data_IF_916408882292
#
_entry.id   IF_916408882292
#
_cell.length_a   1.000
_cell.length_b   1.000
_cell.length_c   1.000
_cell.angle_alpha   90.00
_cell.angle_beta   90.00
_cell.angle_gamma   90.00
#
_symmetry.space_group_name_H-M   'P 1'
#
loop_
_entity.id
_entity.type
_entity.pdbx_description
1 polymer ?
#
# COMPACT_ATOMS: atom_id res chain seq x y z
N UNK A 1 -14.70 6.91 -19.32
CA UNK A 1 -13.64 6.52 -18.15
C UNK A 1 -12.62 5.62 -18.29
N UNK A 2 -11.54 6.24 -18.77
CA UNK A 2 -10.42 5.37 -18.65
C UNK A 2 -9.73 4.48 -17.55
N UNK A 3 -9.79 3.25 -17.46
CA UNK A 3 -9.29 2.71 -15.68
C UNK A 3 -7.46 2.77 -16.34
N UNK A 4 -7.37 3.35 -15.70
CA UNK A 4 -5.59 3.47 -15.60
C UNK A 4 -5.02 2.43 -14.35
N UNK A 5 -3.69 1.81 -14.82
CA UNK A 5 -3.32 0.57 -13.87
C UNK A 5 -1.89 1.34 -13.66
N UNK A 6 -1.68 0.82 -12.86
CA UNK A 6 -0.15 1.01 -11.87
C UNK A 6 0.64 -0.33 -11.84
N UNK A 7 2.23 -0.82 -12.09
CA UNK A 7 2.49 -1.89 -11.68
C UNK A 7 3.22 -2.13 -10.41
N UNK A 8 2.61 -3.82 -9.67
CA UNK A 8 3.09 -3.41 -8.03
C UNK A 8 4.27 -4.77 -8.23
N UNK A 9 5.77 -3.92 -7.85
CA UNK A 9 6.64 -4.77 -7.82
C UNK A 9 6.94 -5.33 -6.72
N UNK A 10 7.17 -6.83 -7.18
CA UNK A 10 7.43 -7.52 -5.72
C UNK A 10 9.14 -8.32 -5.65
N UNK A 11 10.11 -8.02 -4.28
CA UNK A 11 11.30 -8.90 -4.87
C UNK A 11 11.29 -9.22 -3.71
N UNK A 12 10.00 -10.40 -3.79
CA UNK A 12 10.17 -11.61 -2.21
C UNK A 12 11.23 -12.86 -2.69
N UNK A 13 11.32 -12.98 -4.17
CA UNK A 13 12.43 -14.35 -4.72
C UNK A 13 13.90 -13.69 -4.32
N UNK A 14 14.22 -12.40 -3.93
CA UNK A 14 15.62 -11.98 -3.42
C UNK A 14 15.76 -12.77 -2.02
N UNK A 15 15.03 -12.96 -1.25
CA UNK A 15 15.54 -13.81 -0.19
C UNK A 15 16.12 -12.46 0.86
N UNK A 16 15.64 -11.34 0.63
CA UNK A 16 16.46 -10.27 1.12
C UNK A 16 16.21 -10.13 2.98
N UNK A 17 17.48 -9.86 3.81
CA UNK A 17 16.84 -9.08 5.24
C UNK A 17 18.22 -8.54 6.31
N UNK A 18 18.34 -8.30 6.98
CA UNK A 18 19.38 -7.63 7.74
C UNK A 18 20.68 -8.28 7.52
N UNK A 19 20.75 -9.19 7.20
CA UNK A 19 22.18 -10.13 7.27
C UNK A 19 22.61 -10.61 6.36
N UNK A 20 21.54 -10.11 4.90
CA UNK A 20 21.56 -10.41 3.54
C UNK A 20 21.23 -9.74 2.84
N UNK A 21 21.72 -8.73 2.54
CA UNK A 21 21.30 -7.13 2.10
C UNK A 21 21.38 -7.64 0.33
N UNK A 22 21.04 -6.53 -0.33
CA UNK A 22 20.99 -6.84 -1.88
C UNK A 22 22.30 -6.07 -2.63
N UNK A 23 22.90 -5.67 -1.86
CA UNK A 23 24.59 -5.54 -2.52
C UNK A 23 25.43 -7.08 -1.98
N UNK A 24 25.24 -7.67 -0.83
CA UNK A 24 25.78 -8.84 -0.81
C UNK A 24 25.64 -10.13 -1.78
N UNK A 25 24.21 -9.83 -2.15
CA UNK A 25 23.51 -10.94 -2.82
C UNK A 25 24.18 -10.80 -4.45
N UNK A 26 24.92 -9.57 -4.72
CA UNK A 26 24.90 -9.01 -6.13
C UNK A 26 23.36 -8.63 -6.62
N UNK A 27 22.34 -8.20 -5.97
CA UNK A 27 21.38 -8.20 -7.15
C UNK A 27 20.91 -6.66 -6.80
N UNK A 28 21.68 -5.61 -6.66
CA UNK A 28 21.59 -4.38 -7.25
C UNK A 28 21.38 -4.09 -8.71
N UNK A 29 22.31 -4.25 -9.74
CA UNK A 29 22.22 -4.36 -11.00
C UNK A 29 20.58 -5.02 -11.58
N UNK A 30 20.26 -5.88 -10.80
CA UNK A 30 19.41 -6.95 -11.44
C UNK A 30 17.83 -6.08 -10.72
N UNK A 31 17.82 -5.40 -9.57
CA UNK A 31 17.02 -4.03 -8.95
C UNK A 31 16.21 -2.90 -10.09
N UNK A 32 17.57 -2.45 -10.65
CA UNK A 32 18.04 -1.51 -11.61
C UNK A 32 16.76 -1.80 -12.59
N UNK A 33 17.86 -3.00 -13.13
CA UNK A 33 16.84 -3.61 -14.70
C UNK A 33 15.31 -3.95 -14.66
N UNK A 34 15.22 -4.74 -13.41
CA UNK A 34 13.65 -5.09 -13.38
C UNK A 34 12.96 -3.53 -13.57
N UNK A 35 13.12 -2.69 -13.02
CA UNK A 35 12.76 -1.00 -13.18
C UNK A 35 12.34 -0.39 -14.59
N UNK A 36 13.80 -0.89 -14.89
CA UNK A 36 14.08 -0.50 -17.11
C UNK A 36 13.11 -1.56 -17.92
N UNK A 37 12.73 -2.69 -17.53
CA UNK A 37 11.72 -3.14 -17.99
C UNK A 37 10.13 -3.17 -17.88
N UNK A 38 10.32 -2.09 -17.04
CA UNK A 38 8.69 -1.37 -16.90
C UNK A 38 8.44 -0.09 -17.52
N UNK A 39 9.54 -0.28 -18.58
CA UNK A 39 9.19 1.18 -19.47
C UNK A 39 8.36 1.37 -20.51
N UNK A 40 8.54 0.04 -20.86
CA UNK A 40 7.30 -0.15 -22.02
C UNK A 40 5.77 0.07 -21.71
N UNK A 41 5.55 -0.22 -20.57
CA UNK A 41 3.99 0.00 -19.51
C UNK A 41 4.05 0.69 -19.26
N UNK A 42 4.98 2.01 -19.28
CA UNK A 42 4.87 3.70 -18.70
C UNK A 42 4.94 3.97 -19.57
N UNK A 43 4.83 3.85 -21.21
CA UNK A 43 4.59 4.34 -22.24
C UNK A 43 3.44 3.95 -22.60
N UNK A 44 2.42 3.39 -21.89
CA UNK A 44 0.73 3.01 -22.69
C UNK A 44 0.24 4.36 -22.02
N UNK A 45 -0.92 4.94 -22.45
CA UNK A 45 -1.43 6.28 -22.26
C UNK A 45 -2.47 6.01 -20.91
N UNK A 46 -2.44 5.01 -21.04
CA UNK A 46 -3.58 4.95 -19.51
C UNK A 46 -2.64 4.26 -18.13
N UNK A 47 -1.48 4.30 -18.10
CA UNK A 47 -0.72 3.89 -16.94
C UNK A 47 -0.39 5.07 -16.11
N UNK A 48 -0.72 4.98 -14.71
CA UNK A 48 -1.10 5.81 -14.03
C UNK A 48 -0.13 6.83 -13.88
N UNK A 49 -0.56 8.09 -13.51
CA UNK A 49 1.03 8.78 -13.27
C UNK A 49 0.07 10.15 -12.00
N UNK A 50 0.96 10.44 -11.59
CA UNK A 50 0.79 11.69 -10.19
C UNK A 50 2.05 12.56 -10.57
N UNK A 51 1.44 13.85 -10.86
CA UNK A 51 1.84 14.90 -11.43
C UNK A 51 3.36 14.58 -12.24
N UNK A 52 3.23 13.71 -13.18
CA UNK A 52 3.50 13.28 -14.50
C UNK A 52 4.26 12.53 -13.82
N UNK A 53 4.69 11.78 -12.76
CA UNK A 53 4.95 10.61 -12.72
C UNK A 53 4.66 9.36 -12.45
N UNK A 54 5.24 8.52 -13.06
CA UNK A 54 4.51 7.40 -13.64
C UNK A 54 4.66 6.09 -12.19
N UNK A 55 3.50 6.08 -11.93
CA UNK A 55 3.36 5.07 -10.18
C UNK A 55 3.50 3.85 -10.38
N UNK A 56 4.47 3.58 -9.23
CA UNK A 56 5.09 2.39 -8.84
C UNK A 56 4.95 1.71 -7.79
N UNK A 57 4.10 0.44 -6.80
CA UNK A 57 3.96 0.36 -5.98
C UNK A 57 4.82 -0.68 -5.26
N UNK A 58 5.70 -0.63 -4.60
CA UNK A 58 6.46 -1.60 -4.60
C UNK A 58 5.87 -2.73 -2.66
N UNK A 59 5.56 -3.32 -3.28
CA UNK A 59 4.76 -4.47 -2.38
C UNK A 59 5.92 -5.20 -0.82
N UNK A 60 5.76 -5.22 -0.24
CA UNK A 60 6.58 -5.51 1.12
C UNK A 60 7.69 -5.22 1.14
N UNK A 61 7.74 -3.76 0.77
CA UNK A 61 9.12 -2.64 0.80
C UNK A 61 10.19 -2.41 2.25
N UNK A 62 9.28 -2.40 3.19
CA UNK A 62 9.95 -3.16 4.27
C UNK A 62 10.86 -3.99 4.36
N UNK A 63 10.82 -4.86 3.52
CA UNK A 63 11.79 -5.97 3.67
C UNK A 63 12.88 -6.33 2.66
N UNK A 64 13.19 -4.63 1.80
CA UNK A 64 14.19 -3.96 0.78
C UNK A 64 14.93 -3.56 1.87
N UNK A 65 16.10 -5.19 2.19
CA UNK A 65 17.40 -4.39 3.03
C UNK A 65 18.09 -4.07 2.03
N UNK A 66 19.14 -2.88 2.02
CA UNK A 66 20.71 -2.40 1.06
C UNK A 66 21.02 -1.91 2.27
N UNK A 67 22.66 -1.68 1.95
CA UNK A 67 23.36 -1.03 2.77
C UNK A 67 23.15 0.90 2.73
N UNK A 68 23.02 1.13 1.76
CA UNK A 68 22.24 2.50 1.63
C UNK A 68 20.67 2.36 0.57
N UNK A 69 19.47 2.39 1.38
CA UNK A 69 18.18 2.47 0.94
C UNK A 69 18.14 3.79 -0.04
N UNK A 70 18.33 4.94 0.78
CA UNK A 70 18.29 6.33 -0.19
C UNK A 70 18.86 6.00 -1.52
N UNK A 71 20.22 6.01 -1.32
CA UNK A 71 21.50 6.00 -2.81
C UNK A 71 20.73 4.87 -3.53
N UNK A 72 20.31 3.76 -3.18
CA UNK A 72 19.77 2.55 -4.03
C UNK A 72 18.18 2.93 -4.81
N UNK A 73 17.65 3.59 -4.03
CA UNK A 73 16.58 4.38 -5.47
C UNK A 73 16.96 5.23 -5.88
N UNK A 74 18.06 6.09 -5.82
CA UNK A 74 18.64 7.34 -6.11
C UNK A 74 19.33 6.93 -7.79
N UNK A 75 19.99 6.15 -7.42
CA UNK A 75 20.61 5.24 -8.67
C UNK A 75 19.30 4.35 -9.42
N UNK A 76 18.15 3.70 -9.33
CA UNK A 76 17.45 3.45 -10.01
C UNK A 76 16.52 4.49 -10.75
N UNK A 77 16.35 5.81 -9.82
CA UNK A 77 15.64 7.28 -10.46
C UNK A 77 16.52 7.66 -11.50
N UNK A 78 17.94 7.37 -11.01
CA UNK A 78 18.78 8.13 -12.23
C UNK A 78 18.46 7.36 -13.55
N UNK A 79 18.98 6.03 -13.47
CA UNK A 79 18.56 4.93 -14.33
C UNK A 79 17.33 5.23 -15.69
N UNK A 80 16.19 5.44 -14.68
CA UNK A 80 14.84 5.88 -15.54
C UNK A 80 15.04 7.40 -15.75
N UNK A 81 15.50 8.14 -15.10
CA UNK A 81 15.59 9.62 -15.51
C UNK A 81 16.32 9.93 -16.91
N UNK A 82 17.32 9.17 -17.15
CA UNK A 82 17.78 9.09 -18.50
C UNK A 82 17.13 8.88 -19.61
N UNK A 83 16.24 7.70 -19.43
CA UNK A 83 15.50 7.41 -20.19
C UNK A 83 14.16 8.24 -20.06
N UNK A 84 13.39 9.43 -19.70
CA UNK A 84 12.62 10.51 -19.89
C UNK A 84 11.37 9.93 -18.96
N UNK A 85 11.85 8.63 -17.97
CA UNK A 85 11.00 8.46 -16.81
C UNK A 85 11.03 8.63 -15.66
N UNK A 86 10.18 9.77 -14.73
CA UNK A 86 10.09 9.97 -13.16
C UNK A 86 9.41 9.22 -12.68
N UNK A 87 8.98 8.35 -11.57
CA UNK A 87 8.54 7.87 -10.91
C UNK A 87 8.10 8.30 -9.56
N UNK A 88 6.92 8.03 -9.07
CA UNK A 88 6.08 7.96 -8.02
C UNK A 88 5.89 6.93 -7.11
N UNK A 89 6.65 6.35 -6.55
CA UNK A 89 7.26 5.12 -5.60
C UNK A 89 6.34 5.49 -4.02
N UNK A 90 5.16 4.19 -4.20
CA UNK A 90 4.82 3.96 -3.08
C UNK A 90 5.56 2.66 -2.17
N UNK A 91 5.85 2.72 -1.19
CA UNK A 91 6.22 1.94 -0.34
C UNK A 91 5.52 1.39 0.70
N UNK A 92 5.23 -0.20 0.09
CA UNK A 92 4.34 -0.77 1.79
C UNK A 92 5.49 -0.97 3.27
N UNK A 93 5.05 -0.06 4.40
CA UNK A 93 5.74 -0.81 5.77
C UNK A 93 5.20 -1.56 6.25
N UNK A 94 5.44 -2.29 7.69
CA UNK A 94 5.40 -3.40 8.16
C UNK A 94 4.29 -3.55 8.79
N UNK A 95 3.57 -2.19 9.72
CA UNK A 95 2.28 -2.13 10.76
C UNK A 95 2.06 -0.89 10.83
N UNK A 96 0.45 -0.74 11.34
CA UNK A 96 -0.07 0.31 11.71
C UNK A 96 0.58 0.81 12.80
N UNK A 97 1.10 0.48 13.42
CA UNK A 97 1.74 1.06 14.84
C UNK A 97 2.62 1.98 14.72
N UNK A 98 3.51 3.08 15.58
CA UNK A 98 4.40 3.43 15.50
C UNK A 98 5.44 3.03 14.96
N UNK A 99 5.78 3.92 13.62
CA UNK A 99 6.88 3.93 13.25
C UNK A 99 8.20 2.89 13.35
N UNK A 100 8.68 2.03 13.02
CA UNK A 100 9.14 1.26 13.52
C UNK A 100 10.96 2.32 12.94
N UNK A 101 11.81 1.65 13.40
CA UNK A 101 13.20 2.38 13.15
C UNK A 101 13.37 2.01 12.05
N UNK A 102 13.24 1.08 11.36
CA UNK A 102 13.43 0.25 9.88
C UNK A 102 12.55 1.08 8.88
N UNK A 103 11.34 1.50 9.35
CA UNK A 103 10.71 2.53 8.50
C UNK A 103 11.52 3.77 7.79
N UNK A 104 12.39 4.34 8.37
CA UNK A 104 12.98 5.20 8.40
C UNK A 104 14.03 5.21 6.92
N UNK A 105 14.00 3.87 6.47
CA UNK A 105 15.04 3.83 5.53
C UNK A 105 14.21 4.02 3.89
N UNK A 106 12.69 4.30 4.33
CA UNK A 106 11.72 4.93 2.93
C UNK A 106 12.39 6.30 3.08
N UNK A 107 12.97 7.32 4.33
CA UNK A 107 13.54 8.56 4.02
C UNK A 107 14.39 8.60 2.82
N UNK A 108 13.81 9.98 1.62
CA UNK A 108 14.55 9.18 0.43
C UNK A 108 14.68 8.84 -0.83
N UNK A 109 13.92 8.02 0.04
CA UNK A 109 13.31 6.44 -1.36
C UNK A 109 12.62 6.50 -1.96
N UNK A 110 11.23 6.46 -1.47
CA UNK A 110 9.75 7.04 -1.77
C UNK A 110 9.40 7.99 -1.73
N UNK A 111 8.14 8.32 -2.28
CA UNK A 111 7.32 9.50 -2.41
C UNK A 111 6.07 9.51 -1.45
N UNK A 112 5.52 8.21 -1.42
CA UNK A 112 4.43 8.14 -0.12
C UNK A 112 4.77 6.44 0.38
N UNK A 113 4.04 6.38 1.67
CA UNK A 113 4.07 5.13 2.13
C UNK A 113 2.95 4.78 2.32
N UNK A 114 2.15 3.25 2.43
CA UNK A 114 1.27 2.82 2.82
C UNK A 114 1.81 1.32 4.15
N UNK A 115 0.46 0.70 4.25
CA UNK A 115 0.49 -0.57 5.02
C UNK A 115 -0.68 -1.24 5.09
N UNK A 116 -0.23 -2.72 5.02
CA UNK A 116 -2.03 -3.75 4.79
C UNK A 116 -2.98 -2.95 5.88
N UNK A 117 -3.90 -2.73 5.44
CA UNK A 117 -4.84 -3.01 6.01
C UNK A 117 -5.30 -3.09 7.34
N UNK A 118 -4.85 -4.57 7.62
CA UNK A 118 -5.46 -5.20 8.98
C UNK A 118 -4.17 -5.90 9.29
N UNK A 119 -3.28 -4.87 8.65
CA UNK A 119 -1.36 -5.49 9.82
C UNK A 119 -1.31 -5.14 11.15
N UNK A 120 -2.93 -5.26 11.86
CA UNK A 120 -2.70 -5.33 13.19
C UNK A 120 -2.27 -6.88 13.95
N UNK A 121 -1.26 -6.82 15.09
CA UNK A 121 -1.11 -7.84 15.41
C UNK A 121 -1.56 -8.14 16.82
N UNK A 122 -1.72 -9.41 17.46
CA UNK A 122 -2.16 -9.62 18.93
C UNK A 122 -3.26 -8.94 19.39
N UNK A 123 -4.72 -8.74 18.63
CA UNK A 123 -5.14 -8.24 19.22
C UNK A 123 -6.49 -8.95 18.83
N UNK A 124 -6.99 -9.27 20.02
CA UNK A 124 -8.24 -9.90 20.23
C UNK A 124 -9.58 -9.17 19.45
N UNK A 125 -10.77 -10.54 19.33
CA UNK A 125 -11.56 -10.21 18.50
C UNK A 125 -12.76 -9.11 18.78
N UNK A 126 -13.12 -9.17 20.11
CA UNK A 126 -13.87 -8.19 21.28
C UNK A 126 -13.06 -6.65 21.09
N UNK A 127 -11.60 -6.37 20.93
CA UNK A 127 -10.93 -4.82 21.32
C UNK A 127 -11.33 -4.81 19.83
N UNK A 128 -11.11 -5.33 18.80
CA UNK A 128 -11.01 -5.16 17.22
C UNK A 128 -12.43 -4.17 16.96
N UNK A 129 -13.49 -5.22 17.30
CA UNK A 129 -14.81 -4.93 17.11
C UNK A 129 -15.31 -3.56 17.57
N UNK A 130 -14.71 -2.75 18.78
CA UNK A 130 -15.19 -1.59 19.34
C UNK A 130 -13.97 -0.50 19.41
N UNK A 131 -12.84 -0.69 19.25
CA UNK A 131 -11.81 0.17 18.95
C UNK A 131 -11.44 0.78 17.53
N UNK A 132 -11.44 -0.22 16.70
CA UNK A 132 -11.20 -0.62 15.50
C UNK A 132 -11.01 0.83 14.64
N UNK A 133 -12.13 2.06 14.35
CA UNK A 133 -12.21 2.78 13.59
C UNK A 133 -11.78 4.01 14.47
N UNK A 134 -11.52 3.94 16.21
CA UNK A 134 -10.96 4.97 16.91
C UNK A 134 -10.01 4.85 16.62
N UNK A 135 -8.98 4.02 16.65
CA UNK A 135 -7.76 3.50 16.77
C UNK A 135 -7.07 3.67 15.17
N UNK A 136 -7.63 3.40 14.06
CA UNK A 136 -7.15 3.71 12.74
C UNK A 136 -7.39 4.95 12.61
N UNK A 137 -8.04 5.64 13.16
CA UNK A 137 -8.20 7.60 12.80
C UNK A 137 -7.08 7.50 13.08
N UNK A 138 -6.44 7.29 14.90
CA UNK A 138 -5.36 8.04 15.33
C UNK A 138 -4.03 7.31 14.59
N UNK A 139 -4.39 6.11 14.08
CA UNK A 139 -3.11 5.45 13.44
C UNK A 139 -2.50 6.15 12.08
N UNK A 140 -3.77 6.13 11.37
CA UNK A 140 -3.90 7.50 10.33
C UNK A 140 -3.56 8.32 9.81
N UNK A 141 -3.75 9.33 11.18
CA UNK A 141 -3.07 11.23 11.32
C UNK A 141 -1.79 10.40 11.80
N UNK A 142 -1.62 9.72 12.65
CA UNK A 142 0.42 9.78 13.39
C UNK A 142 0.66 8.87 11.86
N UNK A 143 0.47 8.41 11.27
CA UNK A 143 1.40 8.01 9.99
C UNK A 143 1.77 9.39 9.29
N UNK A 144 0.17 9.92 8.27
CA UNK A 144 0.48 11.13 7.90
C UNK A 144 0.96 12.46 8.56
N UNK A 145 1.13 12.53 9.82
CA UNK A 145 1.74 13.85 10.44
C UNK A 145 3.07 13.44 10.42
N UNK A 146 3.29 11.83 10.56
CA UNK A 146 4.95 11.64 11.06
C UNK A 146 5.79 11.93 9.28
N UNK A 147 5.61 11.24 8.61
CA UNK A 147 5.86 10.94 7.00
C UNK A 147 6.15 12.18 6.42
N UNK A 148 4.79 13.51 6.70
CA UNK A 148 5.16 14.64 5.84
C UNK A 148 6.06 15.16 6.81
N UNK A 149 7.05 15.11 7.40
CA UNK A 149 8.21 15.68 8.20
C UNK A 149 9.25 15.92 7.60
N UNK A 150 9.03 14.27 6.12
CA UNK A 150 9.92 14.13 5.31
C UNK A 150 9.53 13.61 3.76
N UNK A 151 8.67 14.83 3.87
CA UNK A 151 8.23 15.04 2.43
C UNK A 151 7.47 13.83 2.19
N UNK A 152 7.43 12.83 2.82
CA UNK A 152 6.42 11.37 2.28
C UNK A 152 5.51 11.38 2.24
N UNK A 153 4.55 11.08 1.65
CA UNK A 153 2.91 11.21 1.36
C UNK A 153 2.46 10.22 2.21
N UNK A 154 1.60 9.77 2.92
CA UNK A 154 0.57 8.93 3.51
C UNK A 154 -0.43 8.41 2.65
N UNK A 155 -0.55 7.05 2.07
CA UNK A 155 -1.62 6.52 1.35
C UNK A 155 -2.44 5.54 2.38
N UNK A 156 -3.29 5.43 2.48
CA UNK A 156 -4.43 4.96 3.48
C UNK A 156 -4.64 3.76 2.50
N UNK A 157 -4.85 2.43 3.61
CA UNK A 157 -5.27 1.48 2.73
C UNK A 157 -6.81 1.04 3.37
N UNK A 158 -7.99 0.80 2.94
CA UNK A 158 -8.79 0.32 3.02
C UNK A 158 -9.24 -0.80 2.51
N UNK A 159 -10.24 -1.80 3.33
CA UNK A 159 -10.94 -2.85 2.98
C UNK A 159 -12.46 -3.14 3.24
N UNK A 160 -13.30 -3.63 2.84
CA UNK A 160 -14.69 -3.86 3.59
C UNK A 160 -15.03 -4.57 4.84
N UNK A 161 -13.85 -5.72 4.79
CA UNK A 161 -13.80 -6.88 5.36
C UNK A 161 -12.79 -7.35 5.47
N UNK A 162 -12.63 -8.81 6.63
CA UNK A 162 -11.60 -9.88 6.19
C UNK A 162 -11.94 -10.65 7.40
N UNK A 163 -11.92 -11.63 6.70
CA UNK A 163 -11.89 -13.29 7.04
C UNK A 163 -10.84 -14.61 7.30
N UNK A 164 -9.71 -14.71 7.62
CA UNK A 164 -8.54 -15.11 7.17
C UNK A 164 -8.51 -16.45 7.42
N UNK A 165 -9.77 -17.08 8.03
CA UNK A 165 -10.07 -18.33 8.61
C UNK A 165 -10.69 -18.92 7.63
N UNK A 166 -11.45 -18.06 6.30
CA UNK A 166 -11.68 -18.93 5.39
C UNK A 166 -10.69 -20.26 4.73
N UNK A 167 -9.08 -18.77 4.53
CA UNK A 167 -8.33 -20.12 3.85
C UNK A 167 -7.61 -20.89 5.01
N UNK A 168 -7.51 -20.48 6.28
CA UNK A 168 -6.48 -20.97 7.33
C UNK A 168 -7.91 -20.81 9.00
N UNK A 169 -8.26 -22.01 8.77
CA UNK A 169 -9.61 -21.70 9.83
C UNK A 169 -8.90 -21.94 11.29
N UNK A 170 -7.09 -22.39 11.50
CA UNK A 170 -6.66 -22.15 12.97
C UNK A 170 -6.31 -20.82 12.95
N UNK A 171 -6.54 -19.93 12.51
CA UNK A 171 -5.53 -18.44 12.31
C UNK A 171 -6.53 -17.62 13.56
N UNK A 172 -5.66 -17.23 14.18
CA UNK A 172 -5.71 -16.08 15.44
C UNK A 172 -6.22 -14.99 15.05
N UNK A 173 -6.19 -14.69 13.50
CA UNK A 173 -6.63 -13.28 13.04
C UNK A 173 -7.99 -13.16 13.99
N UNK A 174 -8.35 -12.00 14.02
CA UNK A 174 -9.77 -11.56 13.94
C UNK A 174 -10.69 -11.19 12.75
N UNK A 175 -11.70 -11.34 12.59
CA UNK A 175 -12.51 -10.94 11.87
C UNK A 175 -13.47 -9.54 11.80
N UNK A 176 -13.19 -9.52 10.83
CA UNK A 176 -14.44 -8.36 10.31
C UNK A 176 -15.56 -8.82 9.68
N UNK A 177 -16.57 -8.88 9.67
CA UNK A 177 -17.99 -9.08 8.81
C UNK A 177 -17.89 -8.03 7.77
N UNK A 178 -18.52 -8.14 6.34
CA UNK A 178 -18.64 -7.03 5.53
C UNK A 178 -20.24 -6.65 6.54
N UNK A 179 -19.92 -5.13 6.42
CA UNK A 179 -21.18 -4.24 6.72
C UNK A 179 -21.00 -2.96 6.55
N UNK A 180 -22.22 -2.35 5.67
CA UNK A 180 -21.71 -0.98 4.89
C UNK A 180 -22.08 -0.04 5.30
N UNK A 181 -22.28 0.30 6.33
CA UNK A 181 -22.13 1.46 7.47
C UNK A 181 -21.13 1.28 7.89
N UNK A 182 -20.21 0.33 8.45
CA UNK A 182 -19.15 0.07 8.96
C UNK A 182 -17.65 0.61 8.02
N UNK A 183 -18.42 -0.03 6.49
CA UNK A 183 -17.21 0.04 5.79
C UNK A 183 -17.01 1.58 5.28
N UNK A 184 -18.96 2.64 5.27
CA UNK A 184 -18.54 3.64 4.57
C UNK A 184 -17.62 5.14 6.54
N UNK A 185 -17.92 4.34 7.35
CA UNK A 185 -16.83 4.90 8.66
C UNK A 185 -15.62 5.17 8.52
N UNK A 186 -15.06 3.92 7.36
CA UNK A 186 -13.87 3.22 7.64
C UNK A 186 -13.59 4.54 6.16
N UNK A 187 -14.42 4.29 5.28
CA UNK A 187 -13.73 5.20 4.52
C UNK A 187 -13.40 6.79 4.51
N UNK A 188 -14.70 7.23 5.65
CA UNK A 188 -14.46 8.72 5.54
C UNK A 188 -13.13 8.43 6.53
N UNK A 189 -12.61 7.94 7.38
CA UNK A 189 -11.31 7.86 8.16
C UNK A 189 -10.00 8.27 7.15
N UNK A 190 -10.03 7.42 6.05
CA UNK A 190 -9.06 7.00 4.89
C UNK A 190 -9.24 8.53 4.72
N UNK A 191 -10.36 8.73 4.05
CA UNK A 191 -10.31 10.15 3.47
C UNK A 191 -9.68 11.34 3.58
N UNK A 192 -9.83 11.41 5.15
CA UNK A 192 -9.03 13.02 6.20
C UNK A 192 -7.56 12.41 6.08
N UNK A 193 -7.23 11.14 6.13
CA UNK A 193 -5.57 10.86 6.20
C UNK A 193 -4.97 10.97 4.91
N UNK A 194 -5.71 11.18 3.95
CA UNK A 194 -5.41 11.06 2.82
C UNK A 194 -3.91 12.33 2.50
N UNK A 195 -2.82 11.96 1.82
CA UNK A 195 -1.95 13.24 1.57
C UNK A 195 -2.47 14.11 0.28
N UNK A 196 -1.08 14.78 -0.46
CA UNK A 196 -1.61 15.39 -1.49
C UNK A 196 -2.36 15.13 -2.66
N UNK A 197 -1.67 13.68 -2.75
CA UNK A 197 -1.95 12.98 -4.17
C UNK A 197 -3.29 12.65 -4.01
N UNK A 198 -4.18 12.30 -2.73
CA UNK A 198 -5.41 12.58 -2.46
C UNK A 198 -5.78 10.91 -3.01
N UNK A 199 -4.79 9.70 -2.69
CA UNK A 199 -4.86 8.22 -3.16
C UNK A 199 -4.98 7.87 -1.89
N UNK A 200 -6.19 6.72 -1.84
CA UNK A 200 -6.01 5.75 -1.18
C UNK A 200 -5.96 4.00 -1.84
N UNK A 201 -5.39 3.30 -1.02
CA UNK A 201 -5.73 1.78 -2.09
C UNK A 201 -6.58 0.78 -1.47
N UNK A 202 -7.44 0.58 -1.92
CA UNK A 202 -8.57 -0.45 -2.01
C UNK A 202 -8.21 -1.34 -1.63
N UNK A 203 -7.90 -2.71 -0.83
CA UNK A 203 -7.72 -3.76 -0.32
C UNK A 203 -8.35 -4.88 -0.44
N UNK A 204 -9.29 -5.70 -1.26
CA UNK A 204 -8.91 -5.18 -2.65
C UNK A 204 -10.17 -5.54 -3.90
N UNK A 205 -9.84 -5.20 -5.41
CA UNK A 205 -11.34 -5.56 -5.55
C UNK A 205 -11.90 -7.19 -5.48
N UNK A 206 -10.94 -8.51 -5.53
CA UNK A 206 -11.56 -9.32 -5.52
C UNK A 206 -10.88 -10.73 -4.56
N UNK A 207 -9.77 -10.62 -3.58
CA UNK A 207 -9.46 -11.25 -2.71
C UNK A 207 -10.88 -12.22 -1.81
N UNK A 208 -11.14 -12.48 -2.51
CA UNK A 208 -12.55 -14.16 -2.20
C UNK A 208 -11.53 -14.40 -1.06
N UNK A 209 -10.10 -15.00 -0.74
CA UNK A 209 -9.49 -15.77 0.23
C UNK A 209 -9.82 -15.20 1.58
N UNK A 210 -9.50 -13.74 1.63
CA UNK A 210 -9.27 -13.08 2.69
C UNK A 210 -10.96 -12.45 2.90
N UNK A 211 -11.93 -12.50 2.37
CA UNK A 211 -13.14 -11.66 2.64
C UNK A 211 -12.91 -9.97 2.23
N UNK A 212 -11.90 -10.07 1.94
CA UNK A 212 -11.33 -8.81 1.30
C UNK A 212 -11.90 -7.62 0.26
N UNK A 213 -12.82 -8.43 -0.84
CA UNK A 213 -13.38 -8.16 -2.19
C UNK A 213 -14.07 -7.19 -1.57
N UNK A 214 -14.55 -6.15 -2.83
CA UNK A 214 -15.61 -5.39 -2.65
C UNK A 214 -16.22 -5.94 -4.65
N UNK A 215 -15.65 -6.62 -5.28
CA UNK A 215 -16.58 -7.23 -6.30
C UNK A 215 -17.79 -7.36 -5.78
N UNK A 216 -18.99 -7.38 -6.77
CA UNK A 216 -20.12 -7.87 -6.58
C UNK A 216 -20.15 -9.42 -6.35
N UNK A 217 -21.15 -10.05 -5.40
CA UNK A 217 -21.55 -11.16 -5.29
C UNK A 217 -23.06 -11.24 -4.99
N UNK A 218 -23.98 -12.36 -5.17
CA UNK A 218 -24.66 -12.94 -4.50
C UNK A 218 -26.10 -12.38 -3.94
N UNK A 219 -24.75 -12.29 -2.12
CA UNK A 219 -25.14 -11.89 -1.09
C UNK A 219 -25.35 -10.40 -0.92
N UNK A 220 -24.64 -9.32 -1.16
CA UNK A 220 -24.77 -8.32 -1.37
C UNK A 220 -24.80 -7.10 -2.47
N UNK A 221 -25.29 -8.23 -3.44
CA UNK A 221 -25.15 -7.25 -5.24
C UNK A 221 -24.08 -6.64 -5.29
N UNK A 222 -24.10 -5.09 -5.53
CA UNK A 222 -23.17 -4.16 -5.76
C UNK A 222 -22.70 -3.25 -4.76
N UNK A 223 -23.35 -3.33 -3.44
CA UNK A 223 -23.21 -2.73 -2.65
C UNK A 223 -22.22 -1.87 -2.05
N UNK A 224 -20.84 -2.77 -2.20
CA UNK A 224 -19.58 -2.05 -1.54
C UNK A 224 -18.83 -1.00 -2.84
N UNK A 225 -19.37 -1.40 -4.02
CA UNK A 225 -18.91 -0.98 -4.70
C UNK A 225 -19.69 0.02 -5.33
N UNK A 226 -21.01 0.47 -4.63
CA UNK A 226 -21.81 2.00 -5.04
C UNK A 226 -21.06 2.82 -3.27
N UNK A 227 -20.73 2.14 -2.46
CA UNK A 227 -20.12 2.69 -1.63
C UNK A 227 -19.04 3.39 -1.52
N UNK A 228 -17.56 2.66 -2.87
CA UNK A 228 -16.53 3.20 -3.33
C UNK A 228 -16.57 4.16 -4.31
N UNK A 229 -17.66 4.14 -5.23
CA UNK A 229 -18.16 5.33 -6.09
C UNK A 229 -18.99 6.58 -5.24
N UNK A 230 -19.42 6.51 -3.95
CA UNK A 230 -20.24 7.45 -3.65
C UNK A 230 -19.74 8.27 -2.40
N UNK A 231 -18.45 7.66 -2.21
CA UNK A 231 -17.35 7.86 -0.86
C UNK A 231 -15.76 8.78 -1.72
N UNK A 232 -15.88 8.18 -2.70
CA UNK A 232 -14.46 8.95 -3.89
C UNK A 232 -14.56 9.16 -4.79
N UNK A 233 -15.51 9.54 -5.69
CA UNK A 233 -16.12 9.93 -6.93
C UNK A 233 -15.48 11.70 -6.55
N UNK A 234 -15.16 12.20 -7.20
CA UNK A 234 -14.70 13.17 -7.71
C UNK A 234 -16.00 13.46 -8.86
N UNK A 235 -17.10 14.36 -7.97
CA UNK A 235 -17.16 15.59 -8.56
C UNK A 235 -16.83 16.22 -9.83
#
# INVERSE_FOLDING_TARGET
NDIKFAISYNFANMNLNNNNRIEARNLVTKFIDDFTKMIPYFQKSNYMSINGKKVVYIFNAFNLFSDDNAALYQQMRAELSNQGFELFIIGDQQEWTPTLRFDFRFINAVDAVTHKTYALINVNQYDVLNTFHKFTDIAFNYHKNTWNKYNIEYVPTISPSINIRLQNPGSPTFIIEKNAQWFRDFCNIARRATGNSKLIILDSFNNWNNDTQVEAAESYGEDYLKIVREEFKTN
#
